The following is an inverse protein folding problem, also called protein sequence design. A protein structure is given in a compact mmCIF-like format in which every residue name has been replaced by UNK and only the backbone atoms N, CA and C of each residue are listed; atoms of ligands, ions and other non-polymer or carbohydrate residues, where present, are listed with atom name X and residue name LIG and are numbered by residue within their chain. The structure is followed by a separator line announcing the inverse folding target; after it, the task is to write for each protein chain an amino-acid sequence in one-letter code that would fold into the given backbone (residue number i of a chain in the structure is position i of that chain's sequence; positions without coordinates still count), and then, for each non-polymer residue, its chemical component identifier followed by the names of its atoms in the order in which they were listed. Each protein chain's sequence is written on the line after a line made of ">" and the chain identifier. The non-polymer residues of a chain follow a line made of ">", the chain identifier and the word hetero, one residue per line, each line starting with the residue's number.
data_IF_677376671545
#
_entry.id   IF_677376671545
#
_cell.length_a   1.000
_cell.length_b   1.000
_cell.length_c   1.000
_cell.angle_alpha   90.00
_cell.angle_beta   90.00
_cell.angle_gamma   90.00
#
_symmetry.space_group_name_H-M   'P 1'
#
loop_
_entity.id
_entity.type
_entity.pdbx_description
1 polymer ?
#
# COMPACT_ATOMS: atom_id res chain seq x y z
N UNK A 1 -17.91 -10.91 1.47
CA UNK A 1 -17.00 -10.36 1.36
C UNK A 1 -15.77 -11.85 0.80
N UNK A 2 -16.05 -13.14 0.92
CA UNK A 2 -15.12 -14.16 0.76
C UNK A 2 -15.49 -14.37 -1.05
N UNK A 3 -16.33 -14.10 -1.72
CA UNK A 3 -16.65 -14.31 -3.08
C UNK A 3 -16.03 -12.79 -3.49
N UNK A 4 -16.15 -11.81 -3.31
CA UNK A 4 -14.97 -11.01 -4.31
C UNK A 4 -13.61 -10.86 -4.01
N UNK A 5 -12.76 -12.09 -3.49
CA UNK A 5 -11.81 -12.38 -3.57
C UNK A 5 -11.12 -12.88 -4.35
N UNK A 6 -12.25 -13.66 -4.97
CA UNK A 6 -12.01 -14.24 -6.51
C UNK A 6 -12.28 -13.81 -7.91
N UNK A 7 -13.07 -12.27 -7.87
CA UNK A 7 -13.28 -11.68 -8.73
C UNK A 7 -12.37 -11.00 -9.74
N UNK A 8 -12.25 -10.93 -10.98
CA UNK A 8 -11.55 -9.90 -11.63
C UNK A 8 -11.86 -8.44 -11.69
N UNK A 9 -10.83 -7.16 -11.89
CA UNK A 9 -11.09 -5.88 -11.33
C UNK A 9 -10.72 -4.94 -12.73
N UNK A 10 -11.71 -3.80 -12.88
CA UNK A 10 -11.16 -3.27 -14.21
C UNK A 10 -11.47 -1.49 -12.35
N UNK A 11 -10.01 -1.53 -12.84
CA UNK A 11 -9.96 -0.26 -11.90
C UNK A 11 -9.58 1.09 -12.58
N UNK A 12 -10.00 2.40 -12.87
CA UNK A 12 -9.91 3.37 -13.59
C UNK A 12 -10.19 3.46 -15.39
N UNK A 13 -10.86 2.31 -15.59
CA UNK A 13 -11.28 1.59 -16.89
C UNK A 13 -10.48 0.80 -17.64
N UNK A 14 -9.17 0.20 -16.53
CA UNK A 14 -7.92 -0.92 -16.74
C UNK A 14 -7.95 -1.73 -16.13
N UNK A 15 -8.44 -3.12 -17.46
CA UNK A 15 -8.99 -4.56 -17.25
C UNK A 15 -7.14 -5.30 -16.55
N UNK A 16 -7.77 -5.80 -14.92
CA UNK A 16 -7.02 -6.40 -14.46
C UNK A 16 -7.24 -8.01 -14.03
N UNK A 17 -6.53 -8.79 -14.76
CA UNK A 17 -6.68 -10.53 -14.97
C UNK A 17 -6.04 -11.28 -13.80
N UNK A 18 -6.19 -10.54 -12.75
CA UNK A 18 -5.99 -10.85 -11.22
C UNK A 18 -6.93 -11.03 -10.29
N UNK A 19 -6.97 -11.75 -9.44
CA UNK A 19 -7.90 -12.36 -8.26
C UNK A 19 -7.12 -11.52 -6.66
N UNK A 20 -7.79 -11.05 -6.03
CA UNK A 20 -7.04 -10.84 -4.37
C UNK A 20 -6.41 -12.32 -3.79
N UNK A 21 -7.72 -13.65 -4.18
CA UNK A 21 -7.11 -15.27 -3.90
C UNK A 21 -5.50 -15.55 -4.61
N UNK A 22 -5.83 -14.81 -5.65
CA UNK A 22 -4.37 -15.33 -6.67
C UNK A 22 -3.22 -14.60 -6.17
N UNK A 23 -3.26 -13.27 -6.14
CA UNK A 23 -2.32 -12.31 -5.11
C UNK A 23 -1.84 -13.00 -3.99
N UNK A 24 -3.11 -13.62 -2.74
CA UNK A 24 -2.21 -14.07 -1.70
C UNK A 24 -1.83 -15.55 -1.67
N UNK A 25 -2.20 -16.06 -3.00
CA UNK A 25 -1.56 -17.51 -2.69
C UNK A 25 -0.06 -17.10 -3.03
N UNK A 26 0.04 -16.78 -4.45
CA UNK A 26 1.45 -16.33 -4.96
C UNK A 26 2.33 -15.90 -4.01
N UNK A 27 1.71 -14.89 -2.91
CA UNK A 27 2.64 -14.49 -2.16
C UNK A 27 2.61 -15.38 -0.78
N UNK A 28 2.17 -16.12 -0.25
CA UNK A 28 2.51 -17.21 0.40
C UNK A 28 3.50 -18.07 -0.03
N UNK A 29 3.35 -18.43 -1.92
CA UNK A 29 4.46 -19.76 -2.40
C UNK A 29 5.57 -18.49 -2.85
N UNK A 30 5.51 -17.25 -2.32
CA UNK A 30 6.49 -16.80 -2.75
C UNK A 30 7.49 -16.46 -1.38
N UNK A 31 6.81 -16.45 -0.18
CA UNK A 31 7.40 -16.71 1.02
C UNK A 31 7.94 -17.82 1.99
N UNK A 32 7.26 -19.35 1.36
CA UNK A 32 7.41 -20.64 1.70
C UNK A 32 9.01 -21.02 1.15
N UNK A 33 9.63 -20.24 0.57
CA UNK A 33 10.88 -20.76 0.05
C UNK A 33 11.56 -19.91 0.48
N UNK A 34 12.86 -20.35 1.21
CA UNK A 34 13.78 -20.00 1.67
C UNK A 34 15.05 -19.31 1.15
N UNK A 35 14.86 -17.73 1.18
CA UNK A 35 15.99 -17.53 0.28
C UNK A 35 16.84 -16.37 1.44
N UNK A 36 17.72 -16.35 0.71
CA UNK A 36 18.93 -15.69 1.26
C UNK A 36 18.63 -14.51 0.38
N UNK A 37 18.46 -12.87 1.00
CA UNK A 37 18.74 -12.17 0.88
C UNK A 37 19.35 -10.36 1.08
N UNK A 38 20.04 -10.02 0.89
CA UNK A 38 21.09 -9.09 1.38
C UNK A 38 20.00 -8.26 1.96
N UNK A 39 20.12 -8.49 3.37
CA UNK A 39 20.10 -7.62 4.76
C UNK A 39 20.59 -5.83 4.91
N UNK A 40 20.33 -5.35 5.37
CA UNK A 40 20.73 -4.21 6.69
C UNK A 40 20.39 -3.83 7.54
N UNK A 41 20.77 -3.62 8.47
CA UNK A 41 19.63 -3.53 10.11
C UNK A 41 18.64 -1.88 9.62
N UNK A 42 17.89 -2.51 9.68
CA UNK A 42 16.50 -1.44 9.49
C UNK A 42 15.93 -1.03 10.57
N UNK A 43 15.20 0.16 10.48
CA UNK A 43 14.22 0.16 11.32
C UNK A 43 12.91 -0.34 11.78
N UNK A 44 12.43 -1.33 10.90
CA UNK A 44 11.67 -2.30 10.82
C UNK A 44 9.97 -1.52 10.56
N UNK A 45 9.90 -0.44 10.63
CA UNK A 45 8.69 -0.22 10.76
C UNK A 45 8.63 1.67 10.88
N UNK A 46 8.96 2.03 9.32
CA UNK A 46 9.52 3.13 9.47
C UNK A 46 8.17 4.13 8.85
N UNK A 47 7.02 4.43 9.43
CA UNK A 47 5.76 4.94 9.25
C UNK A 47 5.66 6.28 10.11
N UNK A 48 4.73 7.49 9.89
CA UNK A 48 4.79 8.64 10.40
C UNK A 48 4.97 8.94 11.60
N UNK A 49 4.62 8.06 12.20
CA UNK A 49 4.36 7.80 13.93
C UNK A 49 5.73 7.79 14.58
N UNK A 50 6.75 7.23 13.97
CA UNK A 50 8.25 6.78 13.72
C UNK A 50 9.20 7.43 13.46
N UNK A 51 8.84 8.58 13.26
CA UNK A 51 9.78 9.56 12.49
C UNK A 51 9.65 11.17 13.10
N UNK A 52 10.35 11.70 13.64
CA UNK A 52 10.57 12.72 14.38
C UNK A 52 10.92 13.73 13.24
N UNK A 53 10.55 15.31 14.01
CA UNK A 53 10.67 16.73 13.02
C UNK A 53 12.17 16.49 12.82
N UNK A 54 12.73 16.43 13.75
CA UNK A 54 14.49 16.62 13.79
C UNK A 54 14.53 15.04 12.80
N UNK A 55 15.26 14.88 11.60
CA UNK A 55 14.94 13.69 11.12
C UNK A 55 15.68 12.22 11.66
N UNK A 56 14.83 11.51 13.39
CA UNK A 56 15.34 10.59 13.46
C UNK A 56 14.14 9.72 13.86
N UNK A 57 14.58 8.77 13.58
CA UNK A 57 13.86 7.52 14.02
C UNK A 57 13.48 7.04 15.53
N UNK A 58 12.64 6.55 15.55
CA UNK A 58 12.35 5.91 17.28
C UNK A 58 11.45 4.47 17.06
N UNK A 59 11.38 4.11 18.45
CA UNK A 59 10.86 2.82 18.00
C UNK A 59 10.79 1.52 17.62
N UNK A 60 12.21 1.20 17.72
CA UNK A 60 13.15 0.15 17.34
C UNK A 60 12.66 -1.53 17.78
N UNK A 61 10.84 -1.16 18.45
CA UNK A 61 10.45 -2.50 18.68
C UNK A 61 10.96 -4.06 17.42
N UNK A 62 10.56 -3.30 16.63
CA UNK A 62 10.64 -4.17 15.07
C UNK A 62 12.08 -3.94 14.30
N UNK A 63 12.96 -3.64 15.10
CA UNK A 63 14.30 -3.00 13.89
C UNK A 63 15.08 -4.43 13.93
N UNK A 64 15.30 -4.46 12.87
CA UNK A 64 16.79 -6.19 12.54
C UNK A 64 16.73 -5.85 11.38
N UNK A 65 17.52 -6.99 10.80
CA UNK A 65 18.04 -7.08 9.42
C UNK A 65 16.86 -7.61 8.34
N UNK A 66 16.67 -6.68 7.73
CA UNK A 66 15.54 -6.53 7.03
C UNK A 66 16.43 -6.36 5.28
N UNK A 67 15.41 -6.83 4.37
CA UNK A 67 15.89 -6.05 3.27
C UNK A 67 15.55 -4.62 2.41
N UNK A 68 16.27 -4.15 1.88
CA UNK A 68 15.92 -2.77 1.49
C UNK A 68 14.90 -2.48 0.72
N UNK A 69 14.12 -3.42 0.16
CA UNK A 69 12.60 -3.18 -0.48
C UNK A 69 11.76 -3.83 0.48
N UNK A 70 12.07 -4.92 1.79
CA UNK A 70 10.88 -4.89 3.10
C UNK A 70 10.54 -3.50 3.55
N UNK A 71 11.92 -2.79 3.64
CA UNK A 71 11.40 -1.77 4.77
C UNK A 71 11.01 -0.48 3.62
N UNK A 72 11.55 -0.20 2.25
CA UNK A 72 10.74 0.29 1.20
C UNK A 72 9.22 0.44 1.44
N UNK A 73 9.15 -0.17 1.32
CA UNK A 73 7.30 -1.24 1.20
C UNK A 73 6.62 -0.97 2.40
N UNK A 74 7.29 -1.17 3.44
CA UNK A 74 6.27 -0.76 4.81
C UNK A 74 6.51 0.94 4.59
N UNK A 75 7.21 1.51 4.61
CA UNK A 75 7.21 3.38 4.53
C UNK A 75 6.32 3.38 3.24
N UNK A 76 6.39 2.78 2.31
CA UNK A 76 5.18 3.27 1.15
C UNK A 76 3.97 2.80 1.59
N UNK A 77 3.68 1.93 1.95
CA UNK A 77 2.39 1.84 2.59
C UNK A 77 2.09 2.64 3.74
N UNK A 78 2.78 2.92 4.68
CA UNK A 78 2.47 3.20 5.48
C UNK A 78 2.18 4.87 5.28
N UNK A 79 3.47 5.28 4.81
CA UNK A 79 3.30 7.09 4.41
C UNK A 79 2.15 7.82 3.39
N UNK A 80 1.76 6.84 2.72
CA UNK A 80 1.32 7.04 1.18
C UNK A 80 0.42 6.64 1.07
N UNK A 81 -0.43 5.53 2.05
CA UNK A 81 -1.42 4.49 1.94
C UNK A 81 -2.59 4.79 3.57
N UNK A 82 -1.80 4.40 4.15
CA UNK A 82 -2.33 3.67 6.08
C UNK A 82 -1.86 5.09 6.73
N UNK A 83 -0.97 5.60 6.81
CA UNK A 83 -1.14 7.30 7.48
C UNK A 83 -1.86 7.96 7.12
N UNK A 84 -2.20 8.36 5.78
CA UNK A 84 -3.18 9.46 5.00
C UNK A 84 -4.26 9.19 5.46
N UNK A 85 -5.29 7.94 5.25
CA UNK A 85 -6.46 7.90 5.58
C UNK A 85 -7.19 7.22 6.51
N UNK A 86 -6.35 5.78 6.13
CA UNK A 86 -6.86 4.45 7.21
C UNK A 86 -6.72 4.21 8.62
N UNK A 87 -5.03 5.13 8.91
CA UNK A 87 -5.08 4.91 10.42
C UNK A 87 -5.51 6.05 10.91
N UNK A 88 -5.42 7.37 10.66
CA UNK A 88 -6.34 8.15 11.26
C UNK A 88 -7.43 7.49 12.00
N UNK A 89 -7.97 7.34 10.74
CA UNK A 89 -9.59 6.81 10.25
C UNK A 89 -10.01 5.59 11.80
N UNK A 90 -8.93 4.72 11.41
CA UNK A 90 -9.74 3.36 12.67
C UNK A 90 -8.58 3.48 13.84
N UNK A 91 -7.65 3.99 14.46
CA UNK A 91 -6.08 3.73 14.84
C UNK A 91 -6.57 5.06 15.74
N UNK A 92 -7.83 6.09 15.87
CA UNK A 92 -7.53 7.77 16.36
C UNK A 92 -7.10 7.16 17.93
N UNK A 93 -6.40 6.29 18.75
CA UNK A 93 -5.96 6.51 19.62
C UNK A 93 -4.83 6.51 19.68
N UNK A 94 -3.76 6.01 18.56
CA UNK A 94 -2.48 5.83 18.04
C UNK A 94 -1.80 7.72 17.70
N UNK A 95 -2.98 8.26 17.45
CA UNK A 95 -2.68 9.55 17.21
C UNK A 95 -3.26 11.02 18.67
N UNK A 96 -3.36 10.05 19.75
CA UNK A 96 -3.67 11.02 20.89
C UNK A 96 -2.41 11.86 20.77
N UNK A 97 -2.53 13.56 21.23
CA UNK A 97 -1.47 14.48 21.06
C UNK A 97 -1.09 14.46 19.63
N UNK A 98 -1.11 14.27 18.49
CA UNK A 98 -0.98 14.54 17.30
C UNK A 98 -2.09 14.96 16.44
N UNK A 99 -2.90 15.74 17.06
CA UNK A 99 -4.53 15.71 16.30
C UNK A 99 -4.55 16.51 15.49
N UNK A 100 -3.10 17.30 14.98
CA UNK A 100 -3.25 18.22 13.42
C UNK A 100 -3.06 16.95 12.84
N UNK A 101 -2.20 15.65 12.97
CA UNK A 101 -2.38 15.30 11.55
C UNK A 101 -3.71 14.52 11.16
N UNK A 102 -4.89 14.54 12.32
CA UNK A 102 -6.17 13.82 11.61
C UNK A 102 -6.91 15.09 11.42
N UNK A 103 -6.51 16.46 11.61
CA UNK A 103 -7.76 17.65 11.24
C UNK A 103 -7.68 18.26 10.09
N UNK A 104 -6.38 18.27 9.72
CA UNK A 104 -5.78 18.78 7.99
C UNK A 104 -6.45 18.35 6.56
N UNK A 105 -7.14 17.51 6.79
CA UNK A 105 -7.73 16.91 5.78
C UNK A 105 -6.94 15.39 5.85
N UNK A 106 -7.44 14.16 6.32
CA UNK A 106 -6.61 13.11 5.25
C UNK A 106 -7.20 13.16 3.89
N UNK A 107 -6.36 12.33 3.33
CA UNK A 107 -6.28 12.50 1.76
C UNK A 107 -7.30 11.52 1.30
N UNK A 108 -8.86 11.30 1.95
CA UNK A 108 -10.03 10.60 1.61
C UNK A 108 -10.05 9.97 0.06
N UNK A 109 -9.97 8.90 -0.41
CA UNK A 109 -9.80 8.22 -1.75
C UNK A 109 -11.37 8.30 -2.49
N UNK A 110 -11.35 9.04 -3.61
CA UNK A 110 -12.08 9.32 -3.91
C UNK A 110 -13.13 7.84 -4.65
N UNK A 111 -14.10 7.21 -4.18
CA UNK A 111 -14.29 5.90 -4.90
C UNK A 111 -15.35 5.88 -5.26
N UNK A 112 -16.04 5.03 -6.81
CA UNK A 112 -17.12 4.44 -7.10
C UNK A 112 -16.89 3.21 -7.29
N UNK A 113 -17.17 2.01 -7.18
CA UNK A 113 -17.33 0.75 -7.44
C UNK A 113 -18.46 -0.05 -7.70
N UNK A 114 -18.77 -1.14 -8.33
CA UNK A 114 -20.17 -1.50 -8.96
C UNK A 114 -19.42 -3.44 -8.99
N UNK A 115 -20.38 -3.99 -8.55
CA UNK A 115 -20.02 -5.61 -8.79
C UNK A 115 -20.92 -6.17 -9.56
N UNK A 116 -20.56 -7.18 -10.70
CA UNK A 116 -21.09 -7.99 -11.35
C UNK A 116 -21.15 -9.14 -11.16
N UNK A 117 -22.30 -9.79 -10.58
CA UNK A 117 -21.94 -11.48 -10.00
C UNK A 117 -21.64 -11.85 -10.72
N UNK A 118 -23.01 -11.55 -12.08
CA UNK A 118 -22.65 -12.69 -12.97
C UNK A 118 -21.20 -13.04 -14.25
N UNK A 119 -20.47 -12.22 -14.05
CA UNK A 119 -19.12 -12.12 -14.79
C UNK A 119 -18.18 -12.02 -13.97
N UNK A 120 -18.65 -12.03 -12.75
CA UNK A 120 -17.52 -12.04 -11.10
C UNK A 120 -16.65 -11.20 -11.86
N UNK A 121 -16.98 -9.83 -11.49
CA UNK A 121 -15.97 -8.61 -12.00
C UNK A 121 -16.45 -7.50 -11.24
N UNK A 122 -15.10 -6.41 -10.67
CA UNK A 122 -15.80 -5.69 -9.60
C UNK A 122 -14.82 -4.67 -10.87
N UNK A 123 -15.47 -3.27 -10.64
CA UNK A 123 -15.46 -2.48 -11.54
C UNK A 123 -15.34 -1.51 -10.52
N UNK A 124 -14.34 -0.63 -10.50
CA UNK A 124 -14.31 0.47 -9.56
C UNK A 124 -12.88 1.64 -10.14
N UNK A 125 -13.60 3.36 -9.88
CA UNK A 125 -13.11 4.02 -9.93
C UNK A 125 -12.57 4.35 -8.98
N UNK A 126 -11.22 5.24 -8.89
CA UNK A 126 -10.05 5.28 -7.76
C UNK A 126 -9.75 6.95 -8.21
N UNK A 127 -9.51 7.86 -6.88
CA UNK A 127 -9.02 9.47 -7.29
C UNK A 127 -8.45 9.28 -5.62
N UNK A 128 -6.61 10.16 -5.80
CA UNK A 128 -5.98 10.20 -4.40
C UNK A 128 -6.47 11.78 -4.83
N UNK A 129 -6.79 12.38 -3.63
CA UNK A 129 -6.16 13.85 -3.60
C UNK A 129 -4.88 13.92 -2.66
N UNK A 130 -3.74 14.36 -3.83
CA UNK A 130 -2.00 13.99 -3.37
C UNK A 130 -1.72 15.86 -3.64
N UNK A 131 -1.10 15.64 -2.02
CA UNK A 131 -0.48 17.62 -1.76
C UNK A 131 0.70 17.71 -2.58
N UNK A 132 1.30 18.36 -3.34
CA UNK A 132 2.82 18.97 -3.74
C UNK A 132 3.69 18.12 -2.91
N UNK A 133 3.75 18.53 -1.55
CA UNK A 133 4.98 17.31 -0.88
C UNK A 133 5.05 15.97 -1.19
N UNK A 134 3.68 15.46 -0.89
CA UNK A 134 3.32 14.15 -1.26
C UNK A 134 3.24 13.69 -2.89
N UNK A 135 3.42 14.51 -3.76
CA UNK A 135 3.67 14.01 -5.17
C UNK A 135 5.27 14.32 -5.46
N UNK A 136 6.49 15.01 -4.72
CA UNK A 136 7.97 15.34 -4.51
C UNK A 136 8.11 14.01 -3.83
N UNK A 137 7.33 13.85 -2.69
CA UNK A 137 8.22 12.06 -2.13
C UNK A 137 7.39 11.19 -2.88
N UNK A 138 6.37 10.56 -3.83
CA UNK A 138 6.12 9.74 -4.56
C UNK A 138 6.86 9.83 -5.62
N UNK A 139 7.55 10.63 -6.40
CA UNK A 139 8.18 11.10 -7.25
C UNK A 139 9.99 10.56 -7.07
N UNK A 140 10.08 10.51 -5.76
CA UNK A 140 11.64 10.13 -5.61
C UNK A 140 11.42 8.59 -5.59
N UNK A 141 9.91 8.14 -4.85
CA UNK A 141 9.88 6.78 -4.69
C UNK A 141 9.69 5.77 -6.11
N UNK A 142 8.75 6.99 -6.92
CA UNK A 142 8.98 5.97 -8.16
C UNK A 142 10.13 5.52 -8.78
N UNK A 143 11.19 6.68 -8.84
CA UNK A 143 12.54 7.02 -9.21
C UNK A 143 12.99 5.60 -8.60
N UNK A 144 12.96 5.40 -7.40
CA UNK A 144 13.73 4.32 -6.40
C UNK A 144 13.48 3.12 -7.25
N UNK A 145 11.92 2.77 -7.60
CA UNK A 145 11.28 1.56 -8.35
C UNK A 145 12.03 1.25 -9.46
N UNK A 146 11.75 2.71 -10.04
CA UNK A 146 12.49 2.61 -11.92
C UNK A 146 13.67 1.77 -11.94
N UNK A 147 14.48 1.70 -10.87
CA UNK A 147 15.71 1.83 -10.71
C UNK A 147 16.12 0.17 -10.42
N UNK A 148 15.02 -0.38 -9.55
CA UNK A 148 14.18 -2.03 -8.76
C UNK A 148 14.94 -2.69 -10.58
N UNK A 149 15.97 -3.93 -10.16
CA UNK A 149 15.72 -5.28 -11.41
C UNK A 149 14.17 -5.81 -11.05
N UNK A 150 13.55 -6.52 -11.85
CA UNK A 150 12.44 -7.52 -11.98
C UNK A 150 11.97 -8.13 -10.85
N UNK A 151 13.02 -8.92 -10.68
CA UNK A 151 13.65 -9.61 -9.19
C UNK A 151 13.33 -8.79 -7.96
N UNK A 152 13.80 -7.23 -8.01
CA UNK A 152 13.55 -6.87 -6.61
C UNK A 152 12.23 -6.38 -6.62
N UNK A 153 11.66 -5.61 -7.91
CA UNK A 153 10.02 -5.55 -7.75
C UNK A 153 9.28 -6.42 -7.18
N UNK A 154 9.48 -8.19 -7.86
CA UNK A 154 8.75 -9.35 -7.31
C UNK A 154 8.48 -8.59 -5.92
N UNK A 155 10.24 -8.61 -5.50
CA UNK A 155 10.29 -9.34 -3.82
C UNK A 155 9.34 -7.64 -3.26
N UNK A 156 9.53 -6.49 -3.60
CA UNK A 156 8.81 -5.64 -3.58
C UNK A 156 7.37 -5.68 -3.31
N UNK A 157 6.57 -6.05 -4.38
CA UNK A 157 5.24 -6.28 -4.59
C UNK A 157 4.53 -7.53 -3.54
N UNK A 158 5.49 -8.27 -3.04
CA UNK A 158 5.01 -9.30 -2.29
C UNK A 158 4.85 -8.60 -0.71
N UNK A 159 6.15 -8.13 -0.57
CA UNK A 159 6.55 -6.97 0.78
C UNK A 159 5.37 -6.50 1.05
N UNK A 160 4.75 -5.54 0.21
CA UNK A 160 3.95 -4.74 0.44
C UNK A 160 3.08 -5.37 0.13
N UNK A 161 2.30 -6.33 -0.26
CA UNK A 161 1.05 -7.33 -0.27
C UNK A 161 0.80 -7.40 1.36
N UNK A 162 2.16 -8.55 1.71
CA UNK A 162 2.16 -8.62 3.22
C UNK A 162 1.90 -7.44 4.45
N UNK A 163 1.99 -6.33 3.88
CA UNK A 163 1.41 -5.32 4.73
C UNK A 163 0.47 -4.92 4.58
N UNK A 164 -0.05 -4.83 3.21
CA UNK A 164 -1.48 -4.38 3.06
C UNK A 164 -2.48 -5.30 3.58
N UNK A 165 -2.29 -6.41 3.97
CA UNK A 165 -3.34 -7.58 4.23
C UNK A 165 -3.08 -7.72 5.62
N UNK A 166 -1.54 -6.78 6.50
CA UNK A 166 -1.66 -7.44 7.91
C UNK A 166 -2.11 -6.10 8.75
N UNK A 167 -2.31 -5.27 7.77
CA UNK A 167 -2.94 -3.72 8.30
C UNK A 167 -4.55 -3.42 8.10
N UNK A 168 -4.89 -4.30 6.96
CA UNK A 168 -6.42 -4.64 6.77
C UNK A 168 -7.23 -5.08 7.84
N UNK A 169 -8.23 -4.90 8.99
CA UNK A 169 -9.05 -5.25 9.56
C UNK A 169 -10.39 -4.94 8.80
N UNK A 170 -10.61 -6.28 7.94
CA UNK A 170 -12.20 -6.28 7.06
C UNK A 170 -12.97 -5.89 8.10
N UNK A 171 -13.04 -6.44 9.04
CA UNK A 171 -14.41 -6.70 10.42
C UNK A 171 -14.24 -5.03 10.71
N UNK A 172 -13.48 -4.21 10.95
CA UNK A 172 -13.61 -2.85 11.42
C UNK A 172 -14.01 -1.98 9.96
N UNK A 173 -13.32 -2.02 9.12
CA UNK A 173 -13.41 -0.84 7.80
C UNK A 173 -14.61 -0.92 7.28
N UNK A 174 -14.86 -0.17 6.80
CA UNK A 174 -16.22 0.29 6.08
C UNK A 174 -15.93 -0.69 4.54
N UNK A 175 -17.03 -1.25 3.93
CA UNK A 175 -17.57 -1.66 2.58
C UNK A 175 -16.05 -0.65 1.45
N UNK A 176 -16.61 0.51 1.75
CA UNK A 176 -15.93 1.20 0.37
C UNK A 176 -14.54 1.22 1.01
N UNK A 177 -14.14 1.33 2.01
CA UNK A 177 -12.57 1.30 2.50
C UNK A 177 -11.90 -0.28 2.43
N UNK A 178 -12.87 -0.92 2.63
CA UNK A 178 -12.30 -2.17 2.31
C UNK A 178 -11.91 -2.33 0.74
N UNK A 179 -12.86 -1.90 -0.15
CA UNK A 179 -12.78 -2.14 -1.53
C UNK A 179 -11.33 -1.26 -2.20
N UNK A 180 -11.38 -0.22 -1.42
CA UNK A 180 -10.19 0.88 -1.84
C UNK A 180 -8.92 -0.11 -1.77
N UNK A 181 -8.75 -0.63 -0.20
CA UNK A 181 -7.59 -1.33 0.05
C UNK A 181 -7.04 -2.70 -1.01
N UNK A 182 -8.28 -3.39 -0.99
CA UNK A 182 -8.20 -4.51 -2.43
C UNK A 182 -7.84 -3.80 -3.89
N UNK A 183 -8.48 -2.89 -3.73
CA UNK A 183 -7.86 -1.89 -5.11
C UNK A 183 -6.81 -1.59 -5.80
N UNK A 184 -5.91 -0.74 -4.27
CA UNK A 184 -4.53 -0.68 -4.40
C UNK A 184 -3.80 -1.66 -4.34
N UNK A 185 -4.11 -2.68 -3.93
CA UNK A 185 -3.36 -4.35 -3.68
C UNK A 185 -3.23 -4.73 -5.42
N UNK A 186 -4.44 -4.89 -5.64
CA UNK A 186 -4.12 -4.93 -7.42
C UNK A 186 -3.81 -4.45 -8.23
N UNK A 187 -3.72 -3.10 -7.73
CA UNK A 187 -2.73 -1.87 -8.40
C UNK A 187 -1.39 -2.43 -8.64
N UNK A 188 -0.84 -2.50 -6.99
CA UNK A 188 0.59 -2.57 -7.10
C UNK A 188 1.28 -3.49 -7.34
N UNK A 189 0.41 -4.58 -6.97
CA UNK A 189 0.54 -6.25 -7.25
C UNK A 189 1.49 -6.57 -8.57
N UNK A 190 1.27 -5.77 -9.28
CA UNK A 190 2.00 -5.86 -11.28
C UNK A 190 2.10 -4.61 -11.49
N UNK A 191 2.23 -3.44 -11.28
CA UNK A 191 2.11 -2.55 -12.11
C UNK A 191 3.25 -1.72 -11.53
N UNK A 192 4.04 -0.59 -12.35
CA UNK A 192 4.83 0.79 -11.68
C UNK A 192 3.64 1.65 -10.82
N UNK A 193 4.10 2.09 -9.81
CA UNK A 193 3.73 2.81 -8.72
C UNK A 193 3.05 4.41 -9.80
N UNK A 194 3.67 4.79 -10.77
CA UNK A 194 3.37 6.12 -11.62
C UNK A 194 2.04 5.89 -11.87
N UNK A 195 1.96 4.45 -12.74
CA UNK A 195 0.31 3.97 -13.31
C UNK A 195 -0.64 4.18 -11.99
N UNK A 196 -0.50 4.31 -10.98
CA UNK A 196 -1.45 3.85 -9.56
C UNK A 196 -1.98 5.66 -9.31
N UNK A 197 -1.03 6.39 -9.06
CA UNK A 197 -1.12 7.65 -8.71
C UNK A 197 -1.03 9.04 -9.93
N UNK A 198 -1.25 8.62 -11.28
CA UNK A 198 -1.15 9.20 -12.11
C UNK A 198 0.15 10.30 -11.99
N UNK A 199 1.04 9.55 -11.94
CA UNK A 199 2.92 10.41 -12.06
C UNK A 199 3.58 10.35 -13.42
N UNK A 200 2.76 9.99 -14.40
CA UNK A 200 3.44 9.85 -15.59
C UNK A 200 3.54 11.49 -16.29
N UNK A 201 3.14 12.38 -15.65
CA UNK A 201 3.27 13.49 -15.58
C UNK A 201 4.30 14.53 -14.85
N UNK A 202 5.17 13.45 -14.12
CA UNK A 202 6.31 13.60 -13.27
C UNK A 202 7.62 13.26 -14.33
N UNK A 203 7.85 13.25 -14.96
CA UNK A 203 8.83 12.87 -16.15
C UNK A 203 8.98 14.48 -16.91
#
# INVERSE_FOLDING_TARGET
>A
MKKILDYSWIINGRKYNLTIRKIIDLTKDYFKVNKAENCFLSQGDPILNNIGYKPVFFDFETAGFNPIVAEASIFFWGVFIAEVYFNPKYHKSSYYRHQKVTKDGLNKPQIKYSINEKSKTIELEIAYSISERQRFFLSAYHNFIKQMSQREFLNFSHFLTMRALTTLDIKKYSKKDVMTTLAILVLLYKNPISKVFNTDSLS
#
